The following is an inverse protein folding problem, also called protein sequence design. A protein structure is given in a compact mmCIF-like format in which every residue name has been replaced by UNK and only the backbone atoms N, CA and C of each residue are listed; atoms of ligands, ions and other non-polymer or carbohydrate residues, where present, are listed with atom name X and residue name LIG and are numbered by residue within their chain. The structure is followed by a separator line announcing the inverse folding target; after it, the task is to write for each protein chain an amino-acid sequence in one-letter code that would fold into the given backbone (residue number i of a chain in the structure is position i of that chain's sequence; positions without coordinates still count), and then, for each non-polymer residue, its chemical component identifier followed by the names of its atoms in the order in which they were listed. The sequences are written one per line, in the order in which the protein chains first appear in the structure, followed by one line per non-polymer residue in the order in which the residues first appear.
data_IF_178350851098
#
_entry.id   IF_178350851098
#
_cell.length_a   1.000
_cell.length_b   1.000
_cell.length_c   1.000
_cell.angle_alpha   90.00
_cell.angle_beta   90.00
_cell.angle_gamma   90.00
#
_symmetry.space_group_name_H-M   'P 1'
#
loop_
_entity.id
_entity.type
_entity.pdbx_description
1 polymer ?
#
# COMPACT_ATOMS: atom_id res chain seq x y z
N UNK A 1 -11.32 -10.19 17.58
CA UNK A 1 -10.65 -10.92 16.03
C UNK A 1 -9.14 -10.70 16.34
N UNK A 2 -8.48 -11.55 15.68
CA UNK A 2 -6.65 -11.27 15.53
C UNK A 2 -6.50 -10.94 13.76
N UNK A 3 -6.13 -9.95 14.02
CA UNK A 3 -5.56 -9.08 12.56
C UNK A 3 -4.16 -9.29 12.25
N UNK A 4 -3.66 -10.11 11.80
CA UNK A 4 -2.13 -9.89 11.29
C UNK A 4 -2.02 -8.92 10.15
N UNK A 5 -0.94 -7.89 10.16
CA UNK A 5 -0.70 -7.27 9.14
C UNK A 5 1.10 -7.18 9.10
N UNK A 6 1.36 -6.96 7.62
CA UNK A 6 2.93 -6.63 6.73
C UNK A 6 2.92 -6.20 5.65
N UNK A 7 4.19 -6.07 5.09
CA UNK A 7 3.81 -5.12 3.98
C UNK A 7 5.22 -5.51 3.06
N UNK A 8 5.82 -5.20 2.55
CA UNK A 8 7.43 -5.36 1.33
C UNK A 8 7.89 -6.61 2.02
N UNK A 9 7.01 -7.92 1.59
CA UNK A 9 7.62 -9.08 1.46
C UNK A 9 8.92 -9.64 0.54
N UNK A 10 8.62 -8.65 -0.73
CA UNK A 10 9.46 -8.73 -1.98
C UNK A 10 9.87 -10.07 -2.16
N UNK A 11 9.29 -11.18 -2.08
CA UNK A 11 9.95 -12.23 -2.02
C UNK A 11 10.57 -13.03 -3.06
N UNK A 12 10.37 -12.25 -4.18
CA UNK A 12 11.14 -12.59 -6.03
C UNK A 12 12.62 -12.01 -5.36
N UNK A 13 13.12 -10.56 -4.64
CA UNK A 13 14.01 -10.05 -4.13
C UNK A 13 14.91 -11.13 -3.55
N UNK A 14 14.31 -11.83 -2.18
CA UNK A 14 14.08 -12.69 -1.03
C UNK A 14 15.10 -14.23 -1.56
N UNK A 15 14.59 -14.73 -2.74
CA UNK A 15 14.71 -15.81 -3.33
C UNK A 15 15.81 -15.65 -4.13
N UNK A 16 16.63 -14.74 -4.81
CA UNK A 16 17.21 -13.92 -5.61
C UNK A 16 18.49 -13.83 -4.83
N UNK A 17 18.52 -13.38 -3.15
CA UNK A 17 19.13 -13.04 -2.14
C UNK A 17 19.60 -14.05 -1.60
N UNK A 18 19.30 -15.43 -1.47
CA UNK A 18 19.57 -16.90 -0.98
C UNK A 18 18.77 -17.07 -0.12
N UNK A 19 17.09 -16.77 0.37
CA UNK A 19 16.46 -17.08 1.14
C UNK A 19 14.99 -17.57 0.39
N UNK A 20 15.39 -19.11 -0.11
CA UNK A 20 14.20 -19.99 -1.28
C UNK A 20 13.16 -20.08 -0.23
N UNK A 21 14.07 -20.44 1.02
CA UNK A 21 12.82 -21.01 2.38
C UNK A 21 11.91 -19.59 2.95
N UNK A 22 12.23 -18.69 2.62
CA UNK A 22 11.36 -17.37 2.79
C UNK A 22 9.99 -17.61 2.73
N UNK A 23 9.32 -17.90 1.89
CA UNK A 23 8.15 -18.09 1.67
C UNK A 23 7.24 -18.92 2.96
N UNK A 24 7.96 -20.13 2.91
CA UNK A 24 7.60 -21.49 3.78
C UNK A 24 7.83 -20.98 4.97
N UNK A 25 9.28 -20.52 5.30
CA UNK A 25 9.13 -20.22 6.84
C UNK A 25 8.09 -18.82 7.22
N UNK A 26 7.86 -17.91 6.55
CA UNK A 26 6.68 -16.90 6.66
C UNK A 26 5.26 -17.38 6.48
N UNK A 27 4.85 -18.50 6.20
CA UNK A 27 3.71 -19.34 6.43
C UNK A 27 3.55 -19.74 7.74
N UNK A 28 4.42 -20.29 7.95
CA UNK A 28 4.76 -21.55 9.19
C UNK A 28 4.77 -20.35 10.67
N UNK A 29 5.24 -19.13 10.56
CA UNK A 29 5.41 -18.31 11.38
C UNK A 29 3.65 -17.24 11.32
N UNK A 30 3.19 -17.00 10.39
CA UNK A 30 2.12 -16.48 10.31
C UNK A 30 1.01 -17.70 10.95
N UNK A 31 1.37 -18.95 10.77
CA UNK A 31 0.16 -19.73 10.64
C UNK A 31 0.26 -19.68 12.71
N UNK A 32 1.96 -19.48 13.08
CA UNK A 32 1.58 -20.23 14.98
C UNK A 32 1.20 -18.67 15.65
N UNK A 33 0.98 -17.78 14.72
CA UNK A 33 -0.02 -16.45 15.57
C UNK A 33 -1.07 -16.59 15.29
N UNK A 34 -1.85 -17.74 15.13
CA UNK A 34 -3.47 -18.46 15.23
C UNK A 34 -3.94 -17.10 14.28
N UNK A 35 -4.33 -16.42 13.12
CA UNK A 35 -4.82 -15.06 12.69
C UNK A 35 -5.84 -15.57 12.15
N UNK A 36 -6.60 -14.59 13.28
CA UNK A 36 -8.54 -14.74 12.25
C UNK A 36 -7.89 -13.88 10.79
N UNK A 37 -7.59 -12.85 10.49
CA UNK A 37 -7.07 -12.15 9.70
C UNK A 37 -6.07 -11.32 9.35
N UNK A 38 -5.58 -11.81 7.46
CA UNK A 38 -4.17 -11.14 7.18
C UNK A 38 -4.67 -10.21 6.13
N UNK A 39 -3.10 -9.36 6.53
CA UNK A 39 -3.64 -7.77 5.83
C UNK A 39 -2.33 -7.96 5.26
N UNK A 40 -1.74 -7.91 3.80
CA UNK A 40 -0.62 -7.58 3.34
C UNK A 40 -0.82 -6.54 2.48
N UNK A 41 -0.26 -5.50 2.73
CA UNK A 41 -0.30 -3.87 2.47
C UNK A 41 1.06 -3.49 1.27
N UNK A 42 0.92 -4.62 0.38
CA UNK A 42 2.08 -3.98 -0.94
C UNK A 42 3.26 -4.85 -0.74
N UNK A 43 3.99 -4.52 -2.32
CA UNK A 43 4.92 -4.98 -3.01
C UNK A 43 5.52 -6.20 -2.21
N UNK A 44 4.50 -7.35 -2.85
CA UNK A 44 4.68 -8.71 -2.55
C UNK A 44 5.80 -9.15 -3.79
N UNK A 45 5.92 -8.51 -5.14
CA UNK A 45 6.71 -8.91 -5.77
C UNK A 45 6.97 -8.11 -7.16
N UNK A 46 7.52 -7.55 -8.00
CA UNK A 46 8.11 -7.12 -9.76
C UNK A 46 6.97 -7.76 -10.21
N UNK A 47 6.63 -9.18 -10.73
CA UNK A 47 6.26 -10.16 -11.37
C UNK A 47 5.07 -10.71 -11.07
N UNK A 48 3.89 -10.56 -12.11
CA UNK A 48 3.04 -11.40 -11.50
C UNK A 48 3.03 -12.79 -11.41
N UNK A 49 4.19 -13.60 -12.01
CA UNK A 49 4.40 -15.11 -11.60
C UNK A 49 4.92 -15.39 -9.97
N UNK A 50 5.60 -14.16 -9.08
CA UNK A 50 5.62 -14.59 -8.12
C UNK A 50 4.87 -14.13 -7.06
N UNK A 51 3.97 -12.76 -7.48
CA UNK A 51 2.97 -12.45 -6.81
C UNK A 51 1.90 -13.99 -6.69
N UNK A 52 1.62 -14.46 -7.67
CA UNK A 52 0.93 -15.72 -7.93
C UNK A 52 1.37 -16.97 -7.11
N UNK A 53 2.98 -17.09 -6.51
CA UNK A 53 3.77 -17.95 -6.02
C UNK A 53 3.18 -17.32 -4.72
N UNK A 54 3.52 -16.24 -4.21
CA UNK A 54 3.16 -15.61 -3.03
C UNK A 54 2.05 -15.88 -2.17
N UNK A 55 0.95 -15.41 -3.05
CA UNK A 55 -0.60 -15.65 -2.79
C UNK A 55 -0.84 -17.14 -2.74
N UNK A 56 -0.87 -17.97 -3.55
CA UNK A 56 -0.86 -19.86 -3.28
C UNK A 56 0.28 -19.88 -1.92
N UNK A 57 1.23 -20.20 -1.70
CA UNK A 57 1.98 -20.28 -0.53
C UNK A 57 2.06 -19.19 0.49
N UNK A 58 0.95 -18.93 0.70
CA UNK A 58 0.05 -18.16 2.15
C UNK A 58 -0.93 -19.04 2.16
N UNK A 59 -1.12 -20.20 2.93
CA UNK A 59 -1.64 -20.90 3.17
C UNK A 59 -2.76 -21.61 4.40
N UNK A 60 -2.28 -20.18 5.30
CA UNK A 60 -2.41 -20.13 7.04
C UNK A 60 -4.01 -20.77 7.44
N UNK A 61 -4.22 -20.75 8.32
CA UNK A 61 -5.96 -20.98 8.64
C UNK A 61 -7.30 -19.73 8.85
N UNK A 62 -6.40 -18.63 8.67
CA UNK A 62 -7.00 -17.35 8.48
C UNK A 62 -8.27 -17.71 7.90
N UNK A 63 -9.67 -16.70 8.73
CA UNK A 63 -10.52 -16.76 7.91
C UNK A 63 -10.82 -15.38 6.44
N UNK A 64 -9.85 -14.48 6.73
CA UNK A 64 -10.15 -13.70 5.75
C UNK A 64 -8.06 -13.40 5.15
N UNK A 65 -7.70 -13.76 4.12
CA UNK A 65 -6.54 -13.39 3.38
C UNK A 65 -6.82 -11.63 2.64
N UNK A 66 -6.53 -10.50 2.86
CA UNK A 66 -6.69 -9.55 2.30
C UNK A 66 -5.47 -9.14 1.86
N UNK A 67 -4.97 -8.75 0.77
CA UNK A 67 -4.39 -7.66 -0.64
C UNK A 67 -4.63 -6.47 -1.07
N UNK A 68 -3.35 -5.76 -0.24
CA UNK A 68 -3.34 -4.00 -1.14
C UNK A 68 -2.19 -4.11 -1.77
N UNK A 69 -1.89 -3.80 -3.44
CA UNK A 69 -0.84 -4.36 -3.91
C UNK A 69 0.17 -2.51 -3.56
N UNK A 70 1.52 -2.92 -3.74
CA UNK A 70 2.30 -1.60 -4.13
C UNK A 70 2.75 -1.27 -5.17
N UNK A 71 3.85 -0.11 -5.39
CA UNK A 71 4.21 -0.13 -6.64
C UNK A 71 5.08 -1.20 -7.21
N UNK A 72 5.76 -1.97 -7.23
CA UNK A 72 6.84 -2.93 -7.28
C UNK A 72 5.35 -4.34 -7.74
N UNK A 73 4.51 -4.25 -7.12
CA UNK A 73 3.37 -5.26 -7.70
C UNK A 73 2.43 -4.95 -8.99
N UNK A 74 2.58 -3.10 -9.60
CA UNK A 74 2.34 -2.84 -10.78
C UNK A 74 2.83 -2.70 -11.60
N UNK A 75 4.42 -2.63 -11.64
CA UNK A 75 5.55 -3.04 -12.03
C UNK A 75 5.37 -3.79 -13.29
N UNK A 76 5.93 -3.76 -14.92
CA UNK A 76 5.64 -4.30 -15.78
C UNK A 76 6.27 -4.22 -16.97
N UNK A 77 7.53 -5.54 -17.81
CA UNK A 77 8.18 -5.14 -18.61
C UNK A 77 7.59 -5.38 -19.59
N UNK A 78 6.40 -4.13 -20.13
CA UNK A 78 5.95 -4.56 -21.16
C UNK A 78 6.41 -3.10 -21.93
N UNK A 79 6.03 -3.08 -23.25
CA UNK A 79 6.53 -1.80 -24.24
C UNK A 79 5.32 -1.24 -23.86
N UNK A 80 3.60 -1.70 -23.67
CA UNK A 80 1.98 -1.09 -23.72
C UNK A 80 2.32 0.20 -22.54
N UNK A 81 2.07 1.45 -23.15
CA UNK A 81 2.42 2.58 -21.94
C UNK A 81 1.26 2.50 -21.13
N UNK A 82 0.19 1.88 -21.39
CA UNK A 82 -0.85 1.59 -20.09
C UNK A 82 -1.04 0.44 -19.10
N UNK A 83 0.05 -0.74 -18.96
CA UNK A 83 0.23 -2.02 -19.07
C UNK A 83 0.13 -2.13 -17.33
N UNK A 84 0.29 -1.22 -16.25
CA UNK A 84 -0.05 -1.01 -15.61
C UNK A 84 -1.23 -0.72 -14.47
N UNK A 85 -2.10 0.04 -15.47
CA UNK A 85 -3.51 0.00 -15.36
C UNK A 85 -4.18 -1.38 -15.44
N UNK A 86 -3.76 -1.78 -16.69
CA UNK A 86 -4.63 -3.04 -16.59
C UNK A 86 -4.02 -4.25 -15.40
N UNK A 87 -2.31 -4.16 -15.30
CA UNK A 87 -2.39 -5.14 -13.92
C UNK A 87 -2.95 -4.75 -12.76
N UNK A 88 -3.67 -3.36 -12.52
CA UNK A 88 -3.59 -3.35 -11.34
C UNK A 88 -5.56 -3.69 -11.28
N UNK A 89 -6.26 -3.51 -12.55
CA UNK A 89 -7.68 -3.64 -12.77
C UNK A 89 -7.75 -4.91 -13.29
N UNK A 90 -7.30 -5.66 -13.24
CA UNK A 90 -7.30 -7.15 -14.30
C UNK A 90 -7.11 -8.10 -13.91
N UNK A 91 -5.55 -8.03 -13.93
CA UNK A 91 -4.65 -9.12 -13.22
C UNK A 91 -4.51 -9.64 -11.91
N UNK A 92 -4.22 -8.11 -11.00
CA UNK A 92 -4.46 -8.96 -9.79
C UNK A 92 -5.81 -9.21 -8.89
N UNK A 93 -6.75 -8.39 -9.58
CA UNK A 93 -7.97 -9.02 -9.00
C UNK A 93 -8.70 -9.73 -9.30
N UNK A 94 -8.39 -10.71 -10.48
CA UNK A 94 -8.48 -11.73 -11.18
C UNK A 94 -7.69 -12.74 -10.27
N UNK A 95 -6.11 -12.61 -10.40
CA UNK A 95 -5.61 -13.76 -9.45
C UNK A 95 -5.58 -13.69 -8.29
N UNK A 96 -5.93 -12.60 -7.50
CA UNK A 96 -6.01 -12.70 -6.19
C UNK A 96 -7.82 -13.53 -5.62
N UNK A 97 -9.00 -13.60 -6.74
CA UNK A 97 -9.84 -13.91 -6.76
C UNK A 97 -10.20 -15.37 -6.79
N UNK A 98 -9.34 -16.14 -7.90
CA UNK A 98 -8.82 -17.19 -8.45
C UNK A 98 -8.11 -17.68 -6.57
N UNK A 99 -7.51 -17.35 -5.91
CA UNK A 99 -6.40 -17.51 -5.09
C UNK A 99 -7.14 -17.75 -3.21
N UNK A 100 -8.03 -17.16 -4.16
CA UNK A 100 -9.32 -17.10 -2.33
C UNK A 100 -8.80 -16.03 -1.66
N UNK A 101 -8.47 -14.54 -2.22
CA UNK A 101 -7.81 -13.36 -1.68
C UNK A 101 -8.56 -11.92 -1.92
N UNK A 102 -9.05 -11.56 -0.70
CA UNK A 102 -9.78 -10.31 -0.87
C UNK A 102 -8.68 -9.63 -1.15
N UNK A 103 -9.03 -8.85 -2.83
CA UNK A 103 -8.41 -7.75 -3.17
C UNK A 103 -8.81 -6.42 -2.96
N UNK A 104 -8.32 -5.94 -1.81
CA UNK A 104 -9.01 -4.79 -1.01
C UNK A 104 -8.98 -3.22 -1.96
N UNK A 105 -8.32 -3.03 -3.30
CA UNK A 105 -8.99 -1.92 -3.87
C UNK A 105 -10.12 -2.30 -5.10
N UNK A 106 -10.46 -3.86 -4.75
CA UNK A 106 -11.89 -3.56 -5.90
C UNK A 106 -13.00 -3.40 -5.48
N UNK A 107 -13.13 -3.85 -3.95
CA UNK A 107 -14.10 -3.79 -2.88
C UNK A 107 -14.21 -3.73 -1.58
N UNK A 108 -14.36 -2.73 -0.71
CA UNK A 108 -14.08 -3.12 0.68
C UNK A 108 -14.84 -4.47 1.75
N UNK A 109 -14.25 -4.66 2.10
CA UNK A 109 -14.38 -5.35 3.06
C UNK A 109 -15.30 -5.61 4.92
N UNK A 110 -16.35 -6.43 4.88
CA UNK A 110 -17.12 -5.60 6.08
C UNK A 110 -16.53 -7.60 6.59
N UNK A 111 -15.92 -7.18 8.14
CA UNK A 111 -15.84 -8.31 8.98
C UNK A 111 -16.33 -8.39 10.67
N UNK A 112 -17.59 -8.89 10.77
CA UNK A 112 -18.50 -8.36 12.02
C UNK A 112 -18.73 -6.78 11.54
N UNK A 113 -17.90 -5.95 12.61
CA UNK A 113 -18.15 -4.99 13.02
C UNK A 113 -17.06 -3.87 12.53
N UNK A 114 -16.16 -4.50 11.88
CA UNK A 114 -14.79 -4.24 11.24
C UNK A 114 -15.10 -4.04 9.64
N UNK A 115 -14.82 -2.85 9.15
CA UNK A 115 -14.89 -2.31 8.02
C UNK A 115 -12.96 -1.81 6.97
N UNK A 116 -12.38 -3.21 6.14
CA UNK A 116 -11.59 -2.66 5.33
C UNK A 116 -11.51 -1.95 4.10
N UNK A 117 -10.67 -0.88 4.27
CA UNK A 117 -10.71 -0.31 2.87
C UNK A 117 -9.28 -0.22 2.32
N UNK A 118 -9.05 0.21 1.12
CA UNK A 118 -7.24 0.61 0.77
C UNK A 118 -7.55 0.35 -0.75
N UNK A 119 -6.09 0.84 -1.21
CA UNK A 119 -5.93 1.81 -2.58
C UNK A 119 -4.41 1.26 -2.17
N UNK A 120 -3.27 1.17 -3.07
CA UNK A 120 -2.53 0.94 -3.56
C UNK A 120 -1.58 2.70 -3.19
N UNK A 121 -2.61 4.11 -3.09
CA UNK A 121 -2.31 5.17 -3.09
C UNK A 121 -1.20 5.50 -4.51
N UNK A 122 -0.27 6.61 -4.23
CA UNK A 122 0.25 7.04 -5.41
C UNK A 122 1.17 8.34 -4.57
N UNK A 123 2.30 8.58 -5.79
CA UNK A 123 2.89 9.80 -4.67
C UNK A 123 2.33 10.50 -5.52
N UNK A 124 2.46 11.91 -4.68
CA UNK A 124 2.44 13.30 -5.53
C UNK A 124 3.44 14.12 -5.14
N UNK A 125 4.70 13.86 -4.78
CA UNK A 125 5.30 14.79 -4.44
C UNK A 125 5.58 15.40 -2.84
N UNK A 126 4.51 15.28 -2.22
CA UNK A 126 4.11 16.20 -0.95
C UNK A 126 4.60 15.89 0.06
N UNK A 127 5.57 14.94 0.08
CA UNK A 127 6.60 14.11 1.20
C UNK A 127 7.88 14.28 0.66
N UNK A 128 8.60 15.24 -0.16
CA UNK A 128 9.66 15.62 -0.65
C UNK A 128 10.43 16.50 0.49
N UNK A 129 11.36 16.14 0.80
CA UNK A 129 12.17 17.26 1.92
C UNK A 129 12.06 19.03 1.23
N UNK A 130 11.73 19.57 1.90
CA UNK A 130 11.56 21.15 1.24
C UNK A 130 12.99 21.60 1.74
N UNK A 131 14.21 21.62 2.51
CA UNK A 131 15.34 21.75 2.26
C UNK A 131 15.34 21.64 0.68
N UNK A 132 15.45 20.72 0.35
CA UNK A 132 15.69 20.76 -0.85
C UNK A 132 15.22 21.75 -2.25
N UNK A 133 14.11 22.52 -1.69
CA UNK A 133 13.60 23.39 -2.75
C UNK A 133 13.77 24.29 -3.89
N UNK A 134 15.27 25.02 -2.81
CA UNK A 134 15.93 25.53 -4.10
C UNK A 134 16.83 24.95 -4.89
N UNK A 135 16.88 23.67 -4.99
CA UNK A 135 17.64 22.81 -5.68
C UNK A 135 17.42 21.38 -6.14
N UNK A 136 16.08 21.25 -6.00
CA UNK A 136 15.27 20.31 -7.03
C UNK A 136 14.00 20.16 -7.08
N UNK A 137 13.74 20.86 -8.68
CA UNK A 137 12.39 21.38 -9.01
C UNK A 137 11.66 20.21 -9.32
N UNK A 138 10.22 20.79 -9.05
CA UNK A 138 9.16 19.61 -9.30
C UNK A 138 9.47 19.31 -10.26
N UNK A 139 9.57 19.32 -11.26
CA UNK A 139 9.90 18.99 -12.70
C UNK A 139 10.96 18.19 -13.07
N UNK A 140 11.81 18.09 -11.93
CA UNK A 140 13.51 17.01 -11.64
C UNK A 140 12.10 15.97 -10.75
N UNK A 141 11.84 15.90 -9.95
CA UNK A 141 10.98 14.63 -9.08
C UNK A 141 9.89 14.51 -10.05
N UNK A 142 9.27 15.48 -10.61
CA UNK A 142 8.63 14.23 -12.20
C UNK A 142 9.11 13.69 -13.13
N UNK A 143 10.26 14.13 -12.96
CA UNK A 143 11.10 13.03 -14.21
C UNK A 143 11.91 11.74 -13.26
N UNK A 144 11.64 11.79 -11.94
CA UNK A 144 12.38 10.80 -11.06
C UNK A 144 13.69 10.65 -11.30
N UNK A 145 14.72 11.37 -11.71
CA UNK A 145 16.07 11.18 -12.31
C UNK A 145 16.56 12.54 -11.63
N UNK A 146 17.23 12.69 -10.26
CA UNK A 146 18.45 13.03 -9.90
C UNK A 146 19.52 13.59 -11.07
N UNK A 147 19.41 14.62 -11.06
CA UNK A 147 20.59 15.44 -12.09
C UNK A 147 21.95 15.32 -11.44
N UNK A 148 21.54 15.57 -10.45
CA UNK A 148 23.35 16.34 -9.68
C UNK A 148 24.15 14.76 -9.19
N UNK A 149 23.38 13.38 -8.59
CA UNK A 149 23.87 12.21 -8.75
C UNK A 149 23.56 11.13 -9.35
N UNK A 150 22.65 11.35 -10.52
CA UNK A 150 22.45 10.58 -11.65
C UNK A 150 21.40 9.49 -11.07
N UNK A 151 21.08 9.73 -9.83
CA UNK A 151 20.60 8.72 -8.99
C UNK A 151 18.69 8.35 -9.66
N UNK A 152 17.65 7.23 -9.89
CA UNK A 152 16.78 7.07 -10.45
C UNK A 152 15.93 6.38 -9.63
N UNK A 153 14.65 6.60 -9.51
CA UNK A 153 13.64 5.64 -9.31
C UNK A 153 12.99 5.13 -10.13
N UNK A 154 12.82 3.82 -9.76
CA UNK A 154 12.38 2.51 -10.73
C UNK A 154 11.23 2.59 -11.16
N UNK A 155 10.17 3.37 -10.52
CA UNK A 155 9.15 3.72 -11.24
C UNK A 155 8.85 4.40 -12.50
N UNK A 156 10.39 5.17 -12.56
CA UNK A 156 10.03 5.77 -14.07
C UNK A 156 10.09 4.52 -15.15
N UNK A 157 10.84 3.69 -15.11
CA UNK A 157 11.03 2.19 -16.01
C UNK A 157 10.13 1.58 -15.81
N UNK A 158 9.60 1.74 -14.80
CA UNK A 158 8.43 -0.04 -14.63
C UNK A 158 6.87 -0.01 -14.44
N UNK A 159 6.38 1.35 -13.56
CA UNK A 159 5.29 1.96 -13.59
C UNK A 159 4.77 2.34 -15.14
N UNK A 160 4.04 1.71 -15.97
CA UNK A 160 3.19 2.33 -16.89
C UNK A 160 1.78 2.65 -16.82
N UNK A 161 1.46 4.55 -16.80
CA UNK A 161 0.43 4.48 -16.38
C UNK A 161 -0.08 5.27 -17.25
N UNK A 162 0.39 5.41 -18.88
CA UNK A 162 0.25 6.10 -20.23
C UNK A 162 0.55 7.43 -19.86
N UNK A 163 -0.23 8.47 -20.52
CA UNK A 163 0.29 9.99 -20.33
C UNK A 163 -0.40 10.66 -19.29
N UNK A 164 -0.76 10.20 -17.91
CA UNK A 164 -0.84 10.77 -16.81
C UNK A 164 0.16 10.29 -15.97
N UNK A 165 0.40 11.81 -15.17
CA UNK A 165 1.36 12.10 -14.81
C UNK A 165 0.74 11.69 -13.50
N UNK A 166 2.22 11.55 -11.97
CA UNK A 166 1.89 10.99 -10.96
C UNK A 166 0.75 11.94 -10.30
N UNK A 167 0.23 13.01 -10.31
CA UNK A 167 -0.35 14.18 -9.61
C UNK A 167 -1.82 13.11 -9.77
N UNK A 168 -1.91 13.27 -11.25
CA UNK A 168 -3.40 12.69 -11.57
C UNK A 168 -3.87 11.34 -11.27
N UNK A 169 -2.15 10.30 -11.21
CA UNK A 169 -2.73 8.74 -10.62
C UNK A 169 -2.93 8.86 -9.40
N UNK A 170 -2.33 10.03 -8.41
CA UNK A 170 -2.28 9.75 -7.01
C UNK A 170 -3.48 10.12 -6.91
N UNK A 171 -4.01 11.26 -7.01
CA UNK A 171 -5.54 11.64 -7.12
C UNK A 171 -6.76 11.15 -7.66
N UNK A 172 -6.54 10.20 -8.66
CA UNK A 172 -7.49 8.69 -9.41
C UNK A 172 -7.45 7.84 -7.80
N UNK A 173 -6.57 7.03 -7.44
CA UNK A 173 -6.19 6.47 -6.32
C UNK A 173 -6.70 6.79 -5.28
N UNK A 174 -6.76 8.53 -4.50
CA UNK A 174 -7.25 9.10 -3.50
C UNK A 174 -8.68 9.00 -3.76
N UNK A 175 -9.62 9.46 -4.49
CA UNK A 175 -10.24 9.45 -4.98
C UNK A 175 -11.24 8.38 -4.66
N UNK A 176 -10.77 6.94 -5.19
CA UNK A 176 -10.79 5.23 -4.99
C UNK A 176 -11.09 5.13 -3.32
N UNK A 177 -10.40 5.65 -3.21
CA UNK A 177 -10.59 5.52 -1.27
C UNK A 177 -11.67 5.77 -0.58
N UNK A 178 -12.15 7.26 -1.44
CA UNK A 178 -13.43 8.21 -1.11
C UNK A 178 -14.35 7.81 -1.19
N UNK A 179 -14.50 6.76 -2.42
CA UNK A 179 -15.67 6.08 -3.35
C UNK A 179 -15.71 4.91 -2.24
N UNK A 180 -14.68 4.31 -1.83
CA UNK A 180 -14.78 2.76 -1.31
C UNK A 180 -15.47 3.20 0.03
N UNK A 181 -15.12 4.03 1.17
CA UNK A 181 -15.54 4.61 2.22
C UNK A 181 -16.77 5.20 2.24
N UNK A 182 -17.05 5.89 1.25
CA UNK A 182 -18.67 6.10 0.63
C UNK A 182 -19.72 5.05 0.59
N UNK A 183 -19.07 4.24 0.07
CA UNK A 183 -19.67 2.42 -0.34
C UNK A 183 -20.26 1.98 1.01
N UNK A 184 -19.26 2.37 2.04
CA UNK A 184 -19.48 1.56 3.34
C UNK A 184 -21.15 2.23 4.62
N UNK A 185 -20.92 3.27 3.69
CA UNK A 185 -21.90 5.02 5.18
C UNK A 185 -21.45 6.32 4.39
N UNK A 186 -22.71 6.83 4.13
CA UNK A 186 -22.79 8.17 3.58
C UNK A 186 -22.43 9.42 4.84
N UNK A 187 -22.30 8.58 6.22
CA UNK A 187 -21.58 9.77 6.73
C UNK A 187 -20.62 9.01 7.91
N UNK A 188 -19.50 8.34 6.57
CA UNK A 188 -18.34 7.81 7.05
C UNK A 188 -17.33 8.89 7.36
N UNK A 189 -17.21 9.93 6.15
CA UNK A 189 -16.42 10.99 5.93
C UNK A 189 -17.07 12.22 6.37
N UNK A 190 -16.40 13.02 7.52
CA UNK A 190 -17.12 13.83 7.87
C UNK A 190 -16.87 15.61 7.26
N UNK A 191 -15.60 15.18 6.07
CA UNK A 191 -15.46 16.28 5.19
C UNK A 191 -16.00 16.39 3.73
N UNK A 192 -16.91 17.03 3.30
CA UNK A 192 -17.17 17.21 1.82
C UNK A 192 -15.90 17.43 1.06
N UNK A 193 -15.60 16.07 0.24
CA UNK A 193 -14.29 16.40 -0.30
C UNK A 193 -15.09 16.78 -1.84
N UNK A 194 -14.31 17.63 -2.31
CA UNK A 194 -14.13 18.16 -3.74
C UNK A 194 -13.76 17.29 -4.26
N UNK A 195 -14.17 16.71 -5.02
CA UNK A 195 -13.68 15.21 -6.36
C UNK A 195 -12.50 16.45 -6.80
N UNK A 196 -13.08 17.60 -7.19
CA UNK A 196 -12.32 18.35 -8.20
C UNK A 196 -12.96 17.59 -9.38
N UNK A 197 -12.33 18.37 -10.82
CA UNK A 197 -12.40 17.83 -11.44
C UNK A 197 -11.43 16.58 -11.95
N UNK A 198 -11.14 16.03 -11.26
CA UNK A 198 -9.64 15.13 -11.15
C UNK A 198 -10.21 13.59 -11.78
N UNK A 199 -11.81 13.51 -11.60
CA UNK A 199 -11.87 12.40 -12.26
C UNK A 199 -11.69 12.29 -14.05
N UNK A 200 -10.39 12.07 -14.09
CA UNK A 200 -9.72 12.16 -16.06
C UNK A 200 -11.41 11.48 -16.67
N UNK A 201 -12.18 11.86 -17.22
CA UNK A 201 -13.48 10.82 -17.92
C UNK A 201 -12.64 9.50 -18.45
N UNK A 202 -11.57 9.88 -18.55
CA UNK A 202 -10.80 8.54 -19.27
C UNK A 202 -10.27 7.55 -17.98
N UNK A 203 -10.09 7.91 -17.01
CA UNK A 203 -9.73 6.57 -15.67
C UNK A 203 -10.85 6.46 -15.53
N UNK A 204 -12.31 6.77 -15.54
CA UNK A 204 -13.60 6.66 -15.36
C UNK A 204 -13.78 4.87 -15.33
N UNK A 205 -12.94 4.98 -17.10
CA UNK A 205 -13.02 3.29 -17.43
C UNK A 205 -12.68 2.24 -16.44
N UNK A 206 -11.75 2.51 -15.52
CA UNK A 206 -10.97 1.71 -14.60
C UNK A 206 -11.87 1.40 -13.60
N UNK A 207 -12.47 2.55 -13.25
CA UNK A 207 -13.63 2.53 -11.49
C UNK A 207 -14.96 1.81 -12.07
N UNK A 208 -15.02 1.49 -13.79
CA UNK A 208 -16.32 0.55 -14.30
C UNK A 208 -15.47 -0.88 -14.01
N UNK A 209 -14.27 -1.17 -13.68
CA UNK A 209 -13.76 -2.41 -13.83
C UNK A 209 -14.06 -2.71 -12.22
N UNK A 210 -14.40 -2.20 -11.47
CA UNK A 210 -14.06 -2.40 -10.00
C UNK A 210 -15.48 -2.85 -9.99
N UNK A 211 -15.85 -4.00 -9.11
CA UNK A 211 -17.26 -4.25 -8.63
C UNK A 211 -17.82 -3.42 -7.55
N UNK A 212 -17.75 -2.40 -7.23
CA UNK A 212 -17.83 -1.72 -6.11
C UNK A 212 -18.98 -1.92 -5.76
N UNK A 213 -19.77 -1.95 -4.87
CA UNK A 213 -21.34 -1.98 -4.41
C UNK A 213 -21.55 -1.32 -3.32
N UNK A 214 -22.69 -0.85 -3.02
CA UNK A 214 -23.06 -0.05 -2.15
C UNK A 214 -23.32 -0.85 -0.67
N UNK A 215 -22.98 -1.14 0.25
CA UNK A 215 -22.75 -2.02 1.62
C UNK A 215 -24.23 -1.38 2.47
N UNK A 216 -23.93 -0.23 2.44
CA UNK A 216 -24.85 0.68 3.83
C UNK A 216 -24.81 -0.21 5.01
N UNK A 217 -23.87 -0.40 5.65
CA UNK A 217 -23.45 -1.27 6.88
C UNK A 217 -23.98 -0.25 8.26
N UNK A 218 -24.87 -0.26 8.82
CA UNK A 218 -25.10 0.49 10.65
C UNK A 218 -24.39 0.23 11.33
N UNK A 219 -23.24 -1.11 11.76
CA UNK A 219 -22.64 -1.38 12.52
C UNK A 219 -21.16 -1.28 12.81
N UNK A 220 -20.40 -0.35 11.50
CA UNK A 220 -18.73 -0.64 11.95
C UNK A 220 -18.84 0.35 12.52
N UNK A 221 -18.01 -0.05 13.76
CA UNK A 221 -16.95 0.51 14.64
C UNK A 221 -15.57 0.61 14.64
N UNK A 222 -15.45 0.08 13.54
CA UNK A 222 -13.71 0.01 13.52
C UNK A 222 -13.23 0.28 11.91
N UNK A 223 -12.39 0.69 11.28
CA UNK A 223 -11.85 1.33 9.80
C UNK A 223 -10.64 1.02 9.71
N UNK A 224 -10.08 -0.28 9.41
CA UNK A 224 -8.84 -0.66 8.73
C UNK A 224 -8.63 0.07 7.24
N UNK A 225 -7.63 0.80 7.13
CA UNK A 225 -7.26 1.22 5.74
C UNK A 225 -5.87 1.08 5.51
N UNK A 226 -5.70 0.02 4.84
CA UNK A 226 -4.45 -0.40 3.99
C UNK A 226 -3.85 0.07 2.70
N UNK A 227 -3.07 0.89 3.09
CA UNK A 227 -2.10 1.87 1.54
C UNK A 227 -0.91 1.24 1.36
N UNK A 228 -0.32 0.96 0.46
CA UNK A 228 1.16 1.10 0.39
C UNK A 228 2.19 2.26 0.44
N UNK A 229 1.34 3.28 -0.24
CA UNK A 229 1.78 4.67 0.37
C UNK A 229 1.81 5.47 1.29
N UNK A 230 3.09 5.82 1.75
CA UNK A 230 2.78 6.59 3.14
C UNK A 230 1.86 7.68 3.18
N UNK A 231 1.18 7.77 4.56
CA UNK A 231 -0.25 8.58 4.19
C UNK A 231 -0.08 9.84 5.08
N UNK A 232 1.21 9.56 5.87
CA UNK A 232 1.45 10.65 6.98
C UNK A 232 2.82 11.46 7.07
N UNK A 233 3.42 12.38 6.72
CA UNK A 233 4.90 12.89 7.01
C UNK A 233 5.88 12.87 7.84
N UNK A 234 5.06 12.57 8.88
CA UNK A 234 5.55 12.28 10.27
C UNK A 234 6.36 10.58 10.06
N UNK A 235 5.81 9.94 9.15
CA UNK A 235 7.02 8.68 9.02
C UNK A 235 7.68 8.47 7.81
N UNK A 236 8.03 9.58 7.08
CA UNK A 236 9.34 9.65 6.29
C UNK A 236 10.48 10.38 6.94
N UNK A 237 11.64 9.24 6.57
CA UNK A 237 12.78 9.73 7.19
C UNK A 237 13.64 10.75 6.49
N UNK A 238 13.68 11.70 6.54
CA UNK A 238 15.07 12.75 5.99
C UNK A 238 16.23 12.66 6.79
N UNK A 239 16.99 12.51 5.66
CA UNK A 239 18.32 12.73 6.60
C UNK A 239 19.32 13.70 5.97
N UNK A 240 19.50 14.72 5.01
CA UNK A 240 19.94 15.53 4.65
C UNK A 240 20.94 15.28 3.70
N UNK A 241 20.82 13.80 3.62
CA UNK A 241 21.42 12.89 1.52
C UNK A 241 20.37 13.38 0.86
N UNK A 242 21.39 14.12 0.21
CA UNK A 242 20.56 14.64 -1.21
C UNK A 242 19.61 13.29 -2.01
N UNK A 243 20.11 12.20 -2.24
CA UNK A 243 20.10 11.21 -2.60
C UNK A 243 18.13 10.22 -2.02
N UNK A 244 19.04 10.59 -0.64
CA UNK A 244 17.76 9.96 0.12
C UNK A 244 16.67 10.72 0.47
N UNK A 245 17.02 11.55 0.31
CA UNK A 245 15.72 12.78 0.53
C UNK A 245 15.01 13.37 -0.91
N UNK A 246 15.77 13.06 -2.09
CA UNK A 246 15.48 12.77 -2.90
C UNK A 246 13.96 11.85 -3.21
N UNK A 247 14.51 11.09 -3.12
CA UNK A 247 13.69 9.52 -2.86
C UNK A 247 12.80 9.69 -1.90
N UNK A 248 12.87 10.20 -0.91
CA UNK A 248 11.58 10.56 0.18
C UNK A 248 10.36 11.42 -0.73
N UNK A 249 10.61 11.75 -1.95
CA UNK A 249 9.32 12.13 -2.37
C UNK A 249 8.60 11.31 -3.11
N UNK A 250 9.04 9.90 -3.08
CA UNK A 250 8.43 8.80 -3.94
C UNK A 250 7.53 7.83 -3.10
N UNK A 251 7.74 8.07 -1.54
CA UNK A 251 7.42 7.39 -0.65
C UNK A 251 5.65 7.44 -0.07
N UNK A 252 5.40 8.68 -0.51
CA UNK A 252 3.82 8.77 -0.65
C UNK A 252 3.21 9.74 -0.67
N UNK A 253 1.80 10.19 0.06
CA UNK A 253 1.15 10.82 -0.12
C UNK A 253 0.51 11.53 0.93
N UNK A 254 0.28 12.72 1.31
CA UNK A 254 -0.57 13.68 2.39
C UNK A 254 -1.80 13.51 2.02
N UNK A 255 -2.70 13.88 1.07
CA UNK A 255 -3.64 13.68 0.34
C UNK A 255 -4.70 12.31 1.35
N UNK A 256 -3.82 11.00 1.47
CA UNK A 256 -4.44 10.14 2.13
C UNK A 256 -4.26 10.22 3.51
N UNK A 257 -3.76 11.05 3.73
CA UNK A 257 -3.55 11.14 5.44
C UNK A 257 -4.97 11.80 5.80
N UNK A 258 -5.11 12.63 4.87
CA UNK A 258 -6.42 13.85 5.19
C UNK A 258 -7.83 12.96 4.92
N UNK A 259 -7.60 11.94 3.95
CA UNK A 259 -8.80 11.54 3.96
C UNK A 259 -8.99 10.17 5.30
N UNK A 260 -7.77 10.05 5.55
CA UNK A 260 -7.82 9.10 6.66
C UNK A 260 -8.41 10.07 8.30
N UNK A 261 -7.75 10.78 7.97
CA UNK A 261 -8.54 11.68 9.61
C UNK A 261 -9.53 12.53 9.40
N UNK A 262 -10.38 12.57 8.10
CA UNK A 262 -11.98 12.83 7.45
C UNK A 262 -12.59 11.82 8.55
N UNK A 263 -12.56 10.70 8.55
CA UNK A 263 -13.29 9.57 8.27
C UNK A 263 -13.86 9.64 9.68
N UNK A 264 -14.82 9.04 10.36
CA UNK A 264 -15.44 9.95 11.41
C UNK A 264 -14.44 9.43 12.38
N UNK A 265 -14.76 10.05 13.78
CA UNK A 265 -13.54 10.10 14.29
C UNK A 265 -14.03 9.64 16.25
N UNK A 266 -15.48 9.18 16.10
CA UNK A 266 -16.28 8.00 17.10
C UNK A 266 -15.55 6.78 16.79
N UNK A 267 -15.05 6.39 15.44
CA UNK A 267 -14.57 4.80 14.80
C UNK A 267 -13.46 4.88 15.31
N UNK A 268 -12.80 3.89 15.95
CA UNK A 268 -11.81 3.13 15.74
C UNK A 268 -11.31 3.24 14.60
N UNK A 269 -9.57 4.08 14.23
CA UNK A 269 -9.29 4.18 12.95
C UNK A 269 -7.72 3.39 12.59
N UNK A 270 -7.14 2.66 11.82
CA UNK A 270 -6.10 1.52 11.80
C UNK A 270 -6.05 1.94 10.81
N UNK A 271 -4.70 2.73 10.06
CA UNK A 271 -3.91 2.92 9.10
C UNK A 271 -3.29 1.96 8.92
N UNK A 272 -2.89 0.78 8.15
CA UNK A 272 -1.83 0.27 7.59
C UNK A 272 -0.68 0.46 6.18
N UNK A 273 0.44 0.40 6.72
CA UNK A 273 1.43 0.37 5.34
C UNK A 273 2.51 0.18 5.40
N UNK A 274 3.24 0.47 4.18
CA UNK A 274 4.30 -0.13 3.69
C UNK A 274 5.58 0.75 3.42
N UNK A 275 5.95 0.61 2.23
CA UNK A 275 7.24 1.07 1.59
C UNK A 275 8.06 1.72 1.82
N UNK A 276 8.47 2.29 3.15
CA UNK A 276 9.49 2.61 3.57
C UNK A 276 10.71 1.72 4.02
N UNK A 277 10.59 0.73 4.14
CA UNK A 277 11.42 -0.40 4.62
C UNK A 277 11.55 -0.18 6.44
N UNK A 278 11.33 0.56 7.16
CA UNK A 278 11.35 1.02 7.95
C UNK A 278 9.97 0.85 8.88
N UNK A 279 10.12 0.13 10.26
CA UNK A 279 8.32 -0.42 10.92
C UNK A 279 8.36 0.77 11.87
N UNK A 280 7.35 1.76 11.76
CA UNK A 280 6.97 2.52 12.75
C UNK A 280 5.21 2.24 13.36
N UNK A 281 5.40 2.27 14.42
CA UNK A 281 3.77 2.73 15.23
C UNK A 281 3.33 4.08 15.69
N UNK A 282 2.69 4.83 15.27
CA UNK A 282 2.19 5.69 16.07
C UNK A 282 0.97 6.24 16.75
N UNK A 283 0.85 6.77 17.43
CA UNK A 283 -0.94 7.00 17.43
C UNK A 283 -1.25 7.90 16.48
N UNK A 284 -1.28 8.62 15.96
CA UNK A 284 -1.77 9.56 15.16
C UNK A 284 -2.76 11.00 15.97
N UNK A 285 -3.86 10.46 16.31
CA UNK A 285 -4.83 11.09 17.05
C UNK A 285 -5.86 9.76 18.26
N UNK A 286 -6.35 10.38 19.20
CA UNK A 286 -6.83 9.55 20.00
C UNK A 286 -7.69 8.24 19.32
N UNK A 287 -8.71 8.12 18.76
CA UNK A 287 -8.88 7.26 17.95
C UNK A 287 -8.04 6.58 16.33
N UNK A 288 -7.21 7.19 16.18
CA UNK A 288 -6.03 7.18 14.92
C UNK A 288 -5.16 6.52 15.19
N UNK A 289 -4.65 5.14 15.15
CA UNK A 289 -3.55 4.33 15.38
C UNK A 289 -2.85 4.25 13.47
N UNK A 290 -1.58 4.82 13.11
CA UNK A 290 -0.51 4.28 12.03
C UNK A 290 0.39 3.64 12.08
N UNK A 291 0.64 2.42 11.32
CA UNK A 291 1.31 1.26 11.62
C UNK A 291 1.91 0.60 10.05
N UNK A 292 3.35 1.04 10.38
CA UNK A 292 4.05 0.98 9.21
C UNK A 292 5.17 -0.39 9.08
N UNK A 293 4.59 -1.76 8.73
CA UNK A 293 4.49 -2.93 8.91
C UNK A 293 5.68 -3.58 7.75
N UNK A 294 7.03 -3.01 7.24
CA UNK A 294 7.42 -3.87 5.99
C UNK A 294 8.79 -4.72 6.53
N UNK A 295 8.56 -5.79 5.91
CA UNK A 295 9.47 -6.60 5.94
C UNK A 295 11.05 -5.99 4.92
N UNK A 296 11.03 -5.88 4.04
CA UNK A 296 11.94 -4.67 3.19
C UNK A 296 12.91 -6.29 2.71
N UNK A 297 13.98 -5.69 2.24
CA UNK A 297 15.36 -6.50 1.29
C UNK A 297 16.32 -6.92 2.47
N UNK A 298 16.87 -8.13 2.21
CA UNK A 298 17.77 -9.09 2.74
C UNK A 298 18.95 -8.05 2.95
N UNK A 299 19.62 -7.31 2.19
CA UNK A 299 20.99 -6.36 2.72
C UNK A 299 20.28 -4.94 3.71
N UNK A 300 19.20 -4.76 3.93
CA UNK A 300 18.76 -4.47 5.04
C UNK A 300 18.62 -4.73 6.19
N UNK A 301 17.83 -5.84 6.15
CA UNK A 301 17.91 -6.65 7.45
C UNK A 301 18.45 -7.72 8.35
N UNK A 302 19.85 -8.15 7.51
CA UNK A 302 20.50 -9.30 7.44
C UNK A 302 21.65 -8.98 8.97
N UNK A 303 21.86 -8.21 8.76
CA UNK A 303 22.61 -7.21 10.07
C UNK A 303 22.24 -7.47 11.17
N UNK A 304 20.89 -7.08 11.84
CA UNK A 304 20.07 -6.69 12.57
C UNK A 304 19.42 -8.12 13.14
N UNK A 305 19.30 -9.36 11.93
CA UNK A 305 18.56 -10.55 12.11
C UNK A 305 19.36 -11.79 12.29
N UNK A 306 19.29 -12.40 13.22
CA UNK A 306 20.26 -13.83 13.38
C UNK A 306 19.55 -15.13 12.30
N UNK A 307 17.84 -14.49 12.26
CA UNK A 307 17.12 -15.93 11.51
C UNK A 307 15.85 -15.02 10.84
N UNK A 308 15.50 -15.70 10.11
CA UNK A 308 14.04 -15.22 9.30
C UNK A 308 12.56 -15.30 10.08
N UNK A 309 12.68 -15.89 11.39
CA UNK A 309 11.92 -16.13 13.12
C UNK A 309 11.87 -14.71 13.21
N UNK A 310 13.07 -13.99 13.85
CA UNK A 310 13.57 -12.80 14.43
C UNK A 310 13.32 -11.66 13.35
N UNK A 311 13.07 -12.07 12.58
CA UNK A 311 13.02 -10.75 11.40
C UNK A 311 11.22 -10.88 11.53
N UNK A 312 10.64 -12.27 11.69
CA UNK A 312 9.38 -11.98 11.40
C UNK A 312 8.42 -11.21 12.81
N UNK A 313 9.14 -11.78 13.80
CA UNK A 313 8.51 -11.26 15.11
C UNK A 313 8.64 -9.52 15.18
N UNK A 314 9.86 -9.30 14.35
CA UNK A 314 10.03 -7.55 15.01
C UNK A 314 9.03 -7.17 13.59
N UNK A 315 8.62 -7.29 12.47
CA UNK A 315 8.55 -6.52 11.33
C UNK A 315 6.55 -7.05 10.60
N UNK A 316 6.01 -8.29 11.93
CA UNK A 316 4.80 -8.58 11.27
C UNK A 316 4.35 -8.56 13.08
N UNK A 317 2.89 -7.51 12.59
CA UNK A 317 2.17 -6.97 13.32
C UNK A 317 1.30 -7.75 13.28
N UNK A 318 0.83 -7.86 15.37
CA UNK A 318 -0.41 -8.60 15.30
C UNK A 318 -1.44 -7.77 16.00
N UNK A 319 -2.44 -7.20 16.08
CA UNK A 319 -3.53 -6.63 17.07
C UNK A 319 -4.90 -6.98 16.97
N UNK A 320 -5.19 -6.96 18.68
CA UNK A 320 -6.77 -7.34 18.78
C UNK A 320 -7.48 -6.33 17.97
N UNK A 321 -8.93 -6.34 17.25
CA UNK A 321 -9.79 -5.60 16.51
C UNK A 321 -11.35 -6.18 17.21
#
# INVERSE_FOLDING_TARGET
MKLVMFSDPHIDIQEKRGYPKFLVQLNEYLESIEPDIILVTGDIAGSTSYIQKFLEGIFTSAKKKIYCPGNHDIWVNSKAHDASWTKYYQILPQLSTELGWHYLPNQPLIVNNVAFVGTMGWYDYSTRNPIWDDKISILEYSSKYNKSSGAIWMDREYAKFGDHNDNVVADHFANELIEDLQSISDNLIEMNWDSGNSSIEELNKYNKLKKLKKLESKNVDTVVIGTHMVPFVDFVKFTGNLDWDFFSAFIGNTKLGRIIKSINNELRRISVFGHTHYPQRKIVEDNLEAICCPIGYPNEWERDHSSLESLFESKIVSVNI
#
